data_IF_451661063476
#
_entry.id   IF_451661063476
#
_cell.length_a   1.000
_cell.length_b   1.000
_cell.length_c   1.000
_cell.angle_alpha   90.00
_cell.angle_beta   90.00
_cell.angle_gamma   90.00
#
_symmetry.space_group_name_H-M   'P 1'
#
loop_
_entity.id
_entity.type
_entity.pdbx_description
1 polymer ?
#
# COMPACT_ATOMS: atom_id res chain seq x y z
N UNK A 1 11.34 -7.41 6.33
CA UNK A 1 10.44 -8.15 6.46
C UNK A 1 10.83 -9.00 5.64
N UNK A 2 10.69 -10.43 6.53
CA UNK A 2 10.88 -11.86 5.59
C UNK A 2 9.75 -12.54 6.12
N UNK A 3 8.76 -13.04 5.42
CA UNK A 3 7.98 -13.98 6.06
C UNK A 3 8.44 -15.43 6.65
N UNK A 4 8.49 -16.04 7.60
CA UNK A 4 8.90 -17.34 8.14
C UNK A 4 7.84 -18.18 7.20
N UNK A 5 8.75 -19.72 7.12
CA UNK A 5 7.79 -21.03 6.59
C UNK A 5 6.65 -20.96 7.10
N UNK A 6 6.67 -21.09 7.97
CA UNK A 6 5.47 -20.98 9.54
C UNK A 6 4.13 -20.13 8.96
N UNK A 7 4.39 -18.67 8.73
CA UNK A 7 3.89 -17.85 7.99
C UNK A 7 3.23 -18.76 6.46
N UNK A 8 4.40 -18.93 5.58
CA UNK A 8 3.96 -19.26 4.35
C UNK A 8 3.36 -20.23 4.48
N UNK A 9 3.32 -20.90 5.33
CA UNK A 9 2.22 -22.22 5.81
C UNK A 9 1.33 -21.76 6.27
N UNK A 10 1.15 -20.92 6.99
CA UNK A 10 -0.66 -20.42 7.52
C UNK A 10 -0.79 -19.62 5.95
N UNK A 11 -0.56 -19.38 5.29
CA UNK A 11 -0.90 -18.41 3.95
C UNK A 11 -1.73 -19.51 3.23
N UNK A 12 -0.77 -20.51 2.80
CA UNK A 12 -1.42 -22.01 2.30
C UNK A 12 -2.52 -22.36 2.71
N UNK A 13 -2.48 -22.15 3.95
CA UNK A 13 -3.99 -23.09 4.74
C UNK A 13 -5.04 -22.06 4.74
N UNK A 14 -4.84 -21.09 5.15
CA UNK A 14 -5.52 -19.98 5.06
C UNK A 14 -6.19 -19.18 3.95
N UNK A 15 -5.03 -19.12 3.29
CA UNK A 15 -5.20 -18.03 2.13
C UNK A 15 -4.97 -16.52 2.24
N UNK A 16 -4.78 -16.30 3.34
CA UNK A 16 -3.94 -15.08 3.94
C UNK A 16 -2.95 -15.05 5.14
N UNK A 17 -2.46 -13.98 4.76
CA UNK A 17 -1.16 -13.40 5.93
C UNK A 17 -1.34 -12.16 6.60
N UNK A 18 -1.15 -12.16 7.68
CA UNK A 18 -1.24 -11.24 8.28
C UNK A 18 0.52 -10.47 9.58
N UNK A 19 0.94 -9.61 8.18
CA UNK A 19 2.43 -9.13 8.76
C UNK A 19 2.30 -7.59 9.23
N UNK A 20 2.73 -7.84 10.40
CA UNK A 20 2.66 -6.36 11.39
C UNK A 20 4.18 -5.38 10.93
N UNK A 21 3.45 -3.67 10.82
CA UNK A 21 4.93 -2.98 10.95
C UNK A 21 5.69 -3.56 9.67
N UNK A 22 5.55 -3.79 8.38
CA UNK A 22 6.56 -4.20 7.49
C UNK A 22 7.50 -2.93 6.87
N UNK A 23 6.90 -1.88 7.24
CA UNK A 23 7.39 -0.53 6.54
C UNK A 23 8.09 0.06 8.08
N UNK A 24 8.81 0.91 7.61
CA UNK A 24 9.67 1.85 9.05
C UNK A 24 8.71 3.14 8.95
N UNK A 25 8.98 3.84 10.29
CA UNK A 25 8.14 5.26 10.26
C UNK A 25 8.27 5.88 9.50
N UNK A 26 9.59 6.23 8.71
CA UNK A 26 10.24 7.07 7.37
C UNK A 26 9.14 6.59 5.74
N UNK A 27 9.14 5.04 5.94
CA UNK A 27 8.79 4.91 4.54
C UNK A 27 6.88 4.96 4.83
N UNK A 28 6.15 4.71 6.07
CA UNK A 28 5.07 4.94 6.40
C UNK A 28 5.18 6.53 6.19
N UNK A 29 5.72 7.46 6.37
CA UNK A 29 5.57 8.52 6.44
C UNK A 29 5.74 9.19 4.94
N UNK A 30 6.83 8.85 4.16
CA UNK A 30 6.93 9.33 2.68
C UNK A 30 5.87 8.43 1.77
N UNK A 31 5.25 7.15 1.92
CA UNK A 31 4.27 7.21 1.25
C UNK A 31 3.05 7.88 1.26
N UNK A 32 2.56 8.29 3.17
CA UNK A 32 1.31 8.94 3.35
C UNK A 32 1.53 10.24 2.35
N UNK A 33 3.17 11.34 2.40
CA UNK A 33 2.76 11.80 1.40
C UNK A 33 2.38 12.61 0.35
N UNK A 34 3.03 11.28 -0.58
CA UNK A 34 2.63 10.85 -1.87
C UNK A 34 0.79 10.62 -2.27
N UNK A 35 0.63 9.78 -0.65
CA UNK A 35 -1.18 9.46 -1.16
C UNK A 35 -1.85 10.86 -0.95
N UNK A 36 -1.14 11.64 0.11
CA UNK A 36 -2.00 12.85 0.01
C UNK A 36 -1.89 13.73 -0.51
N UNK A 37 -0.63 13.88 -1.34
CA UNK A 37 -0.60 14.77 -3.08
C UNK A 37 -0.90 13.80 -4.01
N UNK A 38 -1.58 12.92 -4.27
CA UNK A 38 -1.85 12.69 -5.03
C UNK A 38 -3.62 11.77 -5.19
N UNK A 39 -3.91 11.66 -4.14
CA UNK A 39 -5.24 10.50 -4.51
C UNK A 39 -6.40 11.25 -3.37
N UNK A 40 -5.87 11.75 -1.87
CA UNK A 40 -6.96 12.24 -1.10
C UNK A 40 -6.14 12.93 -0.23
N UNK A 41 -6.72 14.18 0.29
CA UNK A 41 -6.06 14.54 1.93
C UNK A 41 -6.12 14.07 2.75
N UNK A 42 -4.96 14.70 3.96
CA UNK A 42 -5.35 13.86 5.01
C UNK A 42 -6.51 14.27 5.75
N UNK A 43 -6.60 13.26 6.96
CA UNK A 43 -7.74 13.44 7.57
C UNK A 43 -8.26 14.77 8.60
N UNK A 44 -7.68 15.67 8.80
CA UNK A 44 -7.18 16.15 9.25
C UNK A 44 -7.90 17.80 8.28
N UNK A 45 -7.56 17.91 7.14
CA UNK A 45 -7.55 18.51 5.53
C UNK A 45 -8.94 18.28 4.90
N UNK A 46 -9.42 16.74 5.67
CA UNK A 46 -10.22 16.43 4.62
C UNK A 46 -11.55 17.34 5.78
N UNK A 47 -11.82 17.19 6.87
CA UNK A 47 -12.60 17.82 7.91
C UNK A 47 -12.91 19.15 7.94
N UNK A 48 -11.77 19.66 7.50
CA UNK A 48 -11.30 21.36 7.21
C UNK A 48 -11.66 21.89 6.06
N UNK A 49 -11.98 20.88 5.23
CA UNK A 49 -12.55 21.25 3.73
C UNK A 49 -14.55 20.90 3.45
N UNK A 50 -14.54 20.50 4.76
CA UNK A 50 -16.05 20.58 4.94
C UNK A 50 -16.54 18.86 4.23
N UNK A 51 -15.53 17.97 4.34
CA UNK A 51 -15.65 16.26 3.96
C UNK A 51 -15.18 16.42 2.23
N UNK A 52 -15.02 16.97 1.89
CA UNK A 52 -14.76 17.50 -0.06
C UNK A 52 -13.49 16.77 -0.11
N UNK A 53 -13.13 15.48 -0.59
CA UNK A 53 -11.75 15.38 -1.94
C UNK A 53 -12.24 15.91 -2.98
N UNK A 54 -10.94 16.91 -3.08
CA UNK A 54 -10.99 17.75 -4.40
C UNK A 54 -9.33 17.11 -5.12
N UNK A 55 -9.02 16.18 -4.94
CA UNK A 55 -7.76 15.64 -5.46
C UNK A 55 -8.25 14.93 -6.66
N UNK A 56 -7.21 15.04 -7.37
CA UNK A 56 -7.46 14.64 -9.03
C UNK A 56 -7.82 13.38 -8.97
N UNK A 57 -8.79 12.44 -9.53
CA UNK A 57 -8.78 11.61 -9.78
C UNK A 57 -8.12 10.46 -9.99
N UNK A 58 -7.28 9.23 -10.16
CA UNK A 58 -6.48 7.96 -10.15
C UNK A 58 -5.52 8.25 -11.40
N UNK A 59 -4.35 8.19 -11.05
CA UNK A 59 -3.49 7.82 -11.66
C UNK A 59 -3.24 6.54 -11.18
N UNK A 60 -2.86 5.35 -12.20
CA UNK A 60 -2.46 4.19 -11.51
C UNK A 60 -1.00 4.06 -11.53
N UNK A 61 0.03 3.27 -10.61
CA UNK A 61 1.29 3.15 -10.13
C UNK A 61 1.81 3.55 -11.75
N UNK A 62 3.02 3.50 -11.80
CA UNK A 62 3.85 4.70 -11.34
C UNK A 62 3.23 6.00 -11.08
N UNK A 63 3.70 6.76 -9.85
CA UNK A 63 3.48 8.01 -9.60
C UNK A 63 4.33 8.88 -9.19
N UNK A 64 4.25 9.95 -9.87
CA UNK A 64 5.20 11.51 -9.14
C UNK A 64 5.88 11.29 -7.84
N UNK A 65 5.74 10.66 -7.20
CA UNK A 65 6.33 10.50 -6.09
C UNK A 65 7.12 8.92 -5.41
N UNK A 66 8.37 9.26 -5.27
CA UNK A 66 9.35 8.10 -4.80
C UNK A 66 8.69 7.18 -3.28
N UNK A 67 8.48 7.61 -2.39
CA UNK A 67 7.93 7.45 -1.11
C UNK A 67 6.59 6.39 -1.47
N UNK A 68 5.45 6.48 -1.78
CA UNK A 68 4.42 5.88 -2.73
C UNK A 68 4.83 4.60 -3.54
N UNK A 69 5.75 5.21 -4.52
CA UNK A 69 6.66 3.85 -5.51
C UNK A 69 6.75 3.04 -4.60
N UNK A 70 7.77 3.35 -4.05
CA UNK A 70 8.63 2.60 -3.20
C UNK A 70 8.12 1.55 -2.62
N UNK A 71 6.46 1.77 -1.60
CA UNK A 71 5.72 1.19 -0.79
C UNK A 71 5.54 -0.19 -1.65
N UNK A 72 4.75 0.52 -2.83
CA UNK A 72 4.18 -0.93 -3.93
C UNK A 72 5.28 -1.93 -4.59
N UNK A 73 6.19 -1.38 -4.49
CA UNK A 73 7.53 -2.49 -4.50
C UNK A 73 8.49 -2.85 -4.09
N UNK A 74 7.94 -2.69 -2.64
CA UNK A 74 8.99 -2.86 -1.32
C UNK A 74 9.18 -4.56 -1.64
N UNK A 75 11.03 -4.50 -1.34
CA UNK A 75 11.94 -5.76 -1.50
C UNK A 75 11.03 -6.58 -0.78
N UNK A 76 10.58 -6.36 0.34
CA UNK A 76 10.22 -7.51 1.60
C UNK A 76 8.05 -7.62 0.54
N UNK A 77 7.65 -7.01 0.05
CA UNK A 77 6.85 -7.80 -0.69
C UNK A 77 6.86 -8.77 -1.78
N UNK A 78 7.69 -8.19 -2.54
CA UNK A 78 8.35 -8.71 -3.55
C UNK A 78 9.14 -10.30 -3.26
N UNK A 79 9.41 -10.42 -1.90
CA UNK A 79 10.23 -11.59 -1.69
C UNK A 79 9.51 -12.54 -0.97
N UNK A 80 8.30 -11.89 -0.34
CA UNK A 80 6.69 -12.99 0.24
C UNK A 80 5.96 -13.46 -0.89
N UNK A 81 5.75 -12.37 -2.30
CA UNK A 81 5.55 -12.58 -3.22
C UNK A 81 6.20 -13.70 -4.21
N UNK A 82 6.91 -13.57 -3.90
CA UNK A 82 8.11 -14.69 -5.08
C UNK A 82 7.61 -16.00 -4.33
N UNK A 83 7.81 -16.36 -2.66
CA UNK A 83 7.95 -17.03 -1.86
C UNK A 83 6.47 -17.67 -2.22
N UNK A 84 5.58 -16.95 -2.05
CA UNK A 84 4.11 -17.40 -2.28
C UNK A 84 3.71 -18.33 -3.59
N UNK A 85 4.10 -17.32 -4.40
CA UNK A 85 4.13 -18.06 -5.78
C UNK A 85 5.19 -19.01 -6.18
N UNK A 86 6.16 -19.52 -5.54
CA UNK A 86 7.02 -20.09 -5.79
C UNK A 86 8.14 -20.21 -6.82
N UNK A 87 8.37 -18.66 -7.75
CA UNK A 87 8.93 -18.34 -8.46
C UNK A 87 9.46 -16.49 -8.43
N UNK A 88 10.29 -16.26 -9.03
CA UNK A 88 11.16 -15.06 -8.94
C UNK A 88 10.11 -14.41 -10.10
N UNK A 89 10.05 -14.68 -11.06
CA UNK A 89 9.25 -14.18 -12.28
C UNK A 89 8.32 -13.69 -11.98
N UNK A 90 8.03 -12.82 -11.34
CA UNK A 90 6.78 -12.03 -11.22
C UNK A 90 6.78 -10.46 -12.10
N UNK A 91 5.90 -9.96 -12.21
CA UNK A 91 5.45 -8.76 -12.61
C UNK A 91 4.07 -8.06 -11.85
N UNK A 92 4.15 -6.82 -11.47
CA UNK A 92 3.28 -6.02 -10.57
C UNK A 92 2.36 -5.62 -12.00
N UNK A 93 1.23 -5.89 -12.11
CA UNK A 93 -0.03 -5.58 -13.19
C UNK A 93 -0.05 -4.32 -12.77
N UNK A 94 -0.67 -3.77 -11.35
CA UNK A 94 -0.99 -2.52 -11.33
C UNK A 94 -1.08 -2.07 -9.46
N UNK A 95 -0.75 -1.23 -9.49
CA UNK A 95 -1.14 -0.56 -8.08
C UNK A 95 -2.04 0.43 -7.86
N UNK A 96 -3.07 0.61 -7.24
CA UNK A 96 -4.26 1.23 -6.48
C UNK A 96 -4.22 1.63 -5.42
N UNK A 97 -4.68 3.20 -5.28
CA UNK A 97 -4.87 3.46 -4.16
C UNK A 97 -5.93 3.69 -3.42
N UNK A 98 -6.48 2.97 -2.24
CA UNK A 98 -7.81 3.18 -1.65
C UNK A 98 -8.05 3.86 -0.64
N UNK A 99 -9.38 5.10 -0.63
CA UNK A 99 -10.11 5.74 0.64
C UNK A 99 -11.27 4.98 0.97
N UNK A 100 -11.70 4.79 2.35
CA UNK A 100 -12.54 5.02 2.70
C UNK A 100 -13.42 6.07 3.47
N UNK A 101 -14.17 6.72 3.23
CA UNK A 101 -14.86 8.29 4.32
C UNK A 101 -15.94 6.89 5.09
N UNK A 102 -16.17 7.41 6.52
CA UNK A 102 -16.89 6.66 7.08
C UNK A 102 -18.21 7.57 7.19
N UNK A 103 -19.53 7.20 7.02
CA UNK A 103 -20.70 8.35 7.53
C UNK A 103 -21.14 8.64 6.58
N UNK A 104 -20.50 8.47 5.01
CA UNK A 104 -21.52 9.04 3.77
C UNK A 104 -22.67 8.43 3.89
N UNK A 105 -23.95 8.77 3.42
CA UNK A 105 -24.86 8.11 3.19
C UNK A 105 -25.41 8.74 1.58
#
# INVERSE_FOLDING_TARGET
MHITDAQLATYKEQGFLIVENFLTKDEQQAALDGFFTHFAPSYDQYLANDRRNDTPRQILFPWDHSGLNHVTVHPDLIDAAERVLGTREIRLCEGHLGMKYAGEE
#
